data_IF_570732271479
#
_entry.id   IF_570732271479
#
_cell.length_a   1.000
_cell.length_b   1.000
_cell.length_c   1.000
_cell.angle_alpha   90.00
_cell.angle_beta   90.00
_cell.angle_gamma   90.00
#
_symmetry.space_group_name_H-M   'P 1'
#
loop_
_entity.id
_entity.type
_entity.pdbx_description
1 polymer ?
#
# COMPACT_ATOMS: atom_id res chain seq x y z
N UNK A 1 24.29 -0.60 -29.65
CA UNK A 1 23.52 -0.56 -29.21
C UNK A 1 22.75 -0.87 -30.21
N UNK A 2 21.74 -1.41 -30.46
CA UNK A 2 20.62 -1.92 -31.72
C UNK A 2 19.24 -1.31 -31.52
N UNK A 3 18.82 -0.58 -32.74
CA UNK A 3 17.67 -0.21 -32.79
C UNK A 3 16.64 -1.15 -33.63
N UNK A 4 15.35 -1.16 -33.86
CA UNK A 4 14.15 -2.20 -34.36
C UNK A 4 13.33 -1.47 -34.33
N UNK A 5 12.35 -1.11 -35.83
CA UNK A 5 11.08 -0.46 -35.98
C UNK A 5 9.87 -1.14 -34.71
N UNK A 6 9.20 -0.35 -34.59
CA UNK A 6 8.47 -0.59 -33.23
C UNK A 6 7.02 -1.68 -34.15
N UNK A 7 6.32 -2.93 -33.96
CA UNK A 7 5.32 -3.26 -34.68
C UNK A 7 4.06 -2.46 -34.13
N UNK A 8 2.88 -2.23 -35.17
CA UNK A 8 2.26 -1.36 -35.10
C UNK A 8 2.35 -0.05 -34.81
N UNK A 9 3.55 0.93 -34.49
CA UNK A 9 4.42 1.67 -34.69
C UNK A 9 5.20 2.24 -35.36
N UNK A 10 5.44 2.19 -36.84
CA UNK A 10 5.78 2.23 -38.06
C UNK A 10 7.13 3.59 -38.24
N UNK A 11 6.77 4.63 -37.82
CA UNK A 11 7.55 6.05 -37.35
C UNK A 11 8.15 6.11 -36.29
N UNK A 12 8.61 5.20 -35.32
CA UNK A 12 9.18 4.46 -34.19
C UNK A 12 10.17 3.85 -34.05
N UNK A 13 11.35 3.98 -33.71
CA UNK A 13 11.96 2.87 -33.10
C UNK A 13 12.61 2.59 -31.97
N UNK A 14 13.09 1.45 -31.26
CA UNK A 14 13.42 1.05 -30.23
C UNK A 14 14.85 0.71 -30.33
N UNK A 15 15.66 1.03 -29.04
CA UNK A 15 16.58 0.40 -29.12
C UNK A 15 16.33 -0.72 -28.08
N UNK A 16 17.41 -1.85 -27.83
CA UNK A 16 17.75 -3.09 -27.02
C UNK A 16 17.26 -2.26 -25.36
N UNK A 17 17.56 -1.30 -24.79
CA UNK A 17 17.82 -0.41 -23.73
C UNK A 17 16.29 0.21 -23.50
N UNK A 18 15.65 0.28 -24.42
CA UNK A 18 14.46 1.37 -24.33
C UNK A 18 14.22 2.44 -24.57
N UNK A 19 15.70 3.21 -25.12
CA UNK A 19 15.70 4.81 -25.60
C UNK A 19 14.67 4.72 -26.88
N UNK A 20 13.47 5.26 -27.45
CA UNK A 20 13.02 5.59 -28.43
C UNK A 20 13.29 6.18 -28.93
N UNK A 21 12.90 6.63 -30.51
CA UNK A 21 13.12 7.66 -31.40
C UNK A 21 12.32 7.70 -32.27
N UNK A 22 11.74 8.86 -33.21
CA UNK A 22 11.08 9.51 -33.87
C UNK A 22 11.89 8.76 -35.54
N UNK A 23 11.44 8.35 -36.32
CA UNK A 23 11.78 8.04 -37.81
C UNK A 23 11.08 7.96 -38.99
N UNK A 24 10.74 9.65 -39.07
CA UNK A 24 9.92 9.93 -40.51
C UNK A 24 10.87 9.48 -41.86
N UNK A 25 10.31 8.90 -42.54
CA UNK A 25 11.12 9.12 -44.04
C UNK A 25 12.49 8.72 -43.73
N UNK A 26 12.44 7.58 -43.01
CA UNK A 26 13.78 7.05 -42.80
C UNK A 26 14.69 8.34 -42.41
N UNK A 27 14.14 9.07 -42.11
CA UNK A 27 15.60 9.74 -41.40
C UNK A 27 15.18 10.09 -40.05
N UNK A 28 16.27 9.62 -38.87
CA UNK A 28 15.74 10.40 -37.53
C UNK A 28 15.44 11.58 -37.03
N UNK A 29 14.61 11.85 -36.50
CA UNK A 29 13.73 13.46 -36.40
C UNK A 29 13.85 13.86 -35.28
N UNK A 30 13.83 12.59 -33.97
CA UNK A 30 14.04 13.23 -32.56
C UNK A 30 13.60 12.16 -31.32
N UNK A 31 13.95 12.56 -30.35
CA UNK A 31 14.24 11.77 -29.23
C UNK A 31 12.85 11.79 -28.52
N UNK A 32 12.01 10.02 -28.35
CA UNK A 32 11.17 10.28 -27.65
C UNK A 32 11.06 10.68 -26.29
N UNK A 33 9.91 11.71 -25.67
CA UNK A 33 9.98 12.03 -24.09
C UNK A 33 9.54 10.69 -23.24
N UNK A 34 10.23 10.40 -22.48
CA UNK A 34 9.50 9.35 -21.62
C UNK A 34 9.27 10.01 -19.71
N UNK A 35 8.17 9.49 -19.52
CA UNK A 35 7.06 9.92 -18.55
C UNK A 35 7.86 8.68 -17.24
N UNK A 36 7.73 8.73 -16.37
CA UNK A 36 7.30 7.71 -14.97
C UNK A 36 5.98 8.22 -14.99
N UNK A 37 5.35 7.13 -14.75
CA UNK A 37 3.96 6.53 -14.60
C UNK A 37 4.19 5.56 -12.89
N UNK A 38 3.30 6.35 -12.21
CA UNK A 38 3.54 5.87 -10.53
C UNK A 38 2.12 4.92 -10.35
N UNK A 39 3.18 4.08 -9.84
CA UNK A 39 1.77 3.00 -9.26
C UNK A 39 1.90 2.49 -7.84
N UNK A 40 1.20 1.85 -6.74
CA UNK A 40 1.40 1.61 -5.84
C UNK A 40 2.67 0.99 -5.25
N UNK A 41 3.65 0.55 -6.29
CA UNK A 41 4.60 -0.08 -5.33
C UNK A 41 5.69 0.13 -6.41
N UNK A 42 6.16 1.41 -6.99
CA UNK A 42 7.05 2.03 -7.67
C UNK A 42 6.54 2.79 -8.94
N UNK A 43 7.55 3.18 -9.80
CA UNK A 43 6.88 3.14 -11.41
C UNK A 43 7.27 2.72 -12.58
N UNK A 44 6.53 3.07 -13.73
CA UNK A 44 7.55 2.30 -15.21
C UNK A 44 7.89 3.39 -16.01
N UNK A 45 8.74 3.63 -17.04
CA UNK A 45 8.83 4.30 -17.59
C UNK A 45 7.69 4.21 -18.90
N UNK A 46 6.96 4.97 -19.54
CA UNK A 46 5.83 5.31 -19.92
C UNK A 46 5.89 6.38 -21.10
N UNK A 47 5.54 6.01 -22.34
CA UNK A 47 5.34 7.23 -23.60
C UNK A 47 4.36 7.24 -24.10
N UNK A 48 3.70 8.17 -24.40
CA UNK A 48 2.38 8.64 -25.44
C UNK A 48 2.51 8.83 -26.81
N UNK A 49 2.43 7.97 -27.53
CA UNK A 49 2.95 7.66 -29.04
C UNK A 49 1.67 7.46 -29.88
N UNK A 50 1.92 7.58 -31.23
CA UNK A 50 1.20 7.39 -32.16
C UNK A 50 1.04 6.40 -32.73
N UNK A 51 0.24 5.09 -32.75
CA UNK A 51 -0.05 4.48 -33.46
C UNK A 51 -0.19 4.21 -35.12
N UNK A 52 0.17 2.80 -35.76
CA UNK A 52 -0.02 2.76 -37.28
C UNK A 52 -1.38 4.04 -38.02
N UNK A 53 -2.18 3.68 -37.01
CA UNK A 53 -3.76 4.42 -37.19
C UNK A 53 -3.30 5.55 -37.09
N UNK A 54 -2.46 6.28 -36.40
CA UNK A 54 -2.27 7.98 -36.04
C UNK A 54 -3.56 8.11 -35.05
N UNK A 55 -3.27 7.14 -34.20
CA UNK A 55 -3.80 7.65 -32.89
C UNK A 55 -3.02 7.71 -31.91
N UNK A 56 -3.14 8.46 -31.05
CA UNK A 56 -2.30 8.35 -29.24
C UNK A 56 -2.35 7.20 -28.36
N UNK A 57 -1.36 6.70 -28.12
CA UNK A 57 -1.40 5.55 -27.73
C UNK A 57 -0.67 5.24 -26.30
N UNK A 58 -0.42 5.23 -24.76
CA UNK A 58 0.19 5.02 -23.97
C UNK A 58 0.32 3.50 -23.90
N UNK A 59 1.35 3.60 -23.60
CA UNK A 59 2.62 2.08 -23.34
C UNK A 59 3.78 2.58 -22.64
N UNK A 60 3.87 1.03 -22.08
CA UNK A 60 5.28 0.87 -21.16
C UNK A 60 5.83 0.72 -21.97
N UNK A 61 6.99 1.18 -21.54
CA UNK A 61 8.81 1.32 -22.32
C UNK A 61 9.09 -0.48 -22.53
N UNK A 62 8.88 -1.07 -21.20
CA UNK A 62 9.62 -2.18 -21.39
C UNK A 62 8.31 -3.13 -22.54
N UNK A 63 7.04 -2.91 -22.48
CA UNK A 63 6.19 -3.51 -23.03
C UNK A 63 6.60 -2.96 -24.95
N UNK A 64 7.45 -2.04 -25.32
CA UNK A 64 7.60 -1.86 -26.44
C UNK A 64 9.04 -2.62 -26.66
N UNK A 65 10.25 -2.57 -25.65
CA UNK A 65 10.99 -3.52 -25.81
C UNK A 65 10.63 -4.86 -25.94
N UNK A 66 10.15 -5.22 -25.10
CA UNK A 66 9.33 -6.40 -25.19
C UNK A 66 8.82 -7.30 -26.86
N UNK A 67 7.93 -6.75 -27.14
CA UNK A 67 6.99 -6.61 -28.27
C UNK A 67 8.13 -6.78 -29.50
N UNK A 68 9.29 -6.01 -29.54
CA UNK A 68 9.88 -5.69 -30.50
C UNK A 68 11.54 -6.45 -30.47
N UNK A 69 11.58 -7.08 -29.58
CA UNK A 69 13.11 -7.79 -29.52
C UNK A 69 12.45 -9.23 -29.09
N UNK A 70 11.60 -9.19 -28.54
CA UNK A 70 11.04 -10.78 -28.04
C UNK A 70 9.48 -11.60 -28.75
N UNK A 71 8.85 -10.45 -29.65
CA UNK A 71 7.79 -10.53 -30.53
C UNK A 71 6.36 -10.39 -29.29
N UNK A 72 5.57 -10.66 -30.38
CA UNK A 72 4.50 -10.48 -30.06
C UNK A 72 3.96 -11.40 -28.48
N UNK A 73 3.32 -11.26 -27.28
CA UNK A 73 2.78 -12.78 -26.61
C UNK A 73 2.11 -13.35 -27.35
N UNK A 74 2.52 -14.94 -26.55
CA UNK A 74 1.42 -16.36 -27.08
C UNK A 74 0.10 -15.89 -27.84
N UNK A 75 -0.47 -16.40 -28.32
CA UNK A 75 -1.79 -16.18 -29.22
C UNK A 75 -2.53 -17.85 -27.86
N UNK A 76 -2.24 -17.87 -27.11
CA UNK A 76 -3.09 -19.20 -26.75
C UNK A 76 -4.33 -19.09 -25.77
N UNK A 77 -4.91 -17.90 -26.10
CA UNK A 77 -6.07 -17.11 -24.82
C UNK A 77 -5.80 -17.07 -23.83
N UNK A 78 -4.81 -17.05 -23.01
CA UNK A 78 -3.62 -16.28 -21.70
C UNK A 78 -3.82 -15.03 -21.77
N UNK A 79 -3.93 -14.77 -20.69
CA UNK A 79 -3.45 -12.43 -20.60
C UNK A 79 -1.91 -13.01 -20.25
N UNK A 80 -0.80 -12.24 -21.15
CA UNK A 80 0.12 -11.94 -20.77
C UNK A 80 0.87 -10.71 -20.18
N UNK A 81 1.52 -10.69 -19.17
CA UNK A 81 2.15 -9.08 -18.61
C UNK A 81 3.75 -9.32 -19.02
N UNK A 82 3.90 -8.19 -19.43
CA UNK A 82 5.76 -8.31 -19.50
C UNK A 82 6.46 -8.27 -17.57
N UNK A 83 7.09 -9.25 -17.65
CA UNK A 83 8.08 -9.70 -16.46
C UNK A 83 9.29 -9.05 -16.84
N UNK A 84 10.04 -8.18 -15.56
CA UNK A 84 11.06 -8.14 -15.29
C UNK A 84 11.73 -9.32 -14.36
N UNK A 85 12.78 -9.46 -15.32
CA UNK A 85 13.71 -10.84 -14.68
C UNK A 85 14.06 -10.90 -13.30
N UNK A 86 15.26 -9.94 -13.12
CA UNK A 86 15.80 -9.10 -12.11
C UNK A 86 15.01 -8.06 -11.37
N UNK A 87 13.36 -8.25 -11.29
CA UNK A 87 12.75 -7.53 -10.55
C UNK A 87 12.96 -6.25 -10.49
N UNK A 88 13.63 -5.32 -11.55
CA UNK A 88 14.19 -3.97 -11.76
C UNK A 88 13.36 -3.65 -12.43
N UNK A 89 12.29 -2.79 -12.37
CA UNK A 89 11.28 -1.90 -13.24
C UNK A 89 11.89 -1.22 -14.24
N UNK A 90 13.09 -0.66 -13.98
CA UNK A 90 14.18 0.49 -14.78
C UNK A 90 15.03 -0.61 -15.77
N UNK A 91 15.16 -1.69 -15.67
CA UNK A 91 16.21 -2.40 -16.37
C UNK A 91 15.24 -2.87 -17.64
N UNK A 92 14.91 -2.10 -18.09
CA UNK A 92 14.18 -2.61 -19.45
C UNK A 92 14.78 -3.14 -21.00
N UNK A 93 16.02 -3.99 -20.41
CA UNK A 93 17.43 -4.35 -21.85
C UNK A 93 16.39 -5.62 -21.79
N UNK A 94 16.55 -6.06 -22.83
CA UNK A 94 15.51 -6.79 -23.88
C UNK A 94 15.67 -8.31 -23.29
N UNK A 95 16.79 -8.90 -22.76
CA UNK A 95 17.51 -10.01 -22.17
C UNK A 95 16.54 -10.22 -21.03
N UNK A 96 16.31 -8.78 -20.11
CA UNK A 96 15.90 -9.06 -18.82
C UNK A 96 14.29 -8.74 -18.89
N UNK A 97 13.58 -8.80 -19.99
CA UNK A 97 11.74 -8.94 -19.90
C UNK A 97 11.31 -9.78 -20.73
N UNK A 98 10.64 -10.60 -20.31
CA UNK A 98 10.00 -11.91 -20.84
C UNK A 98 8.03 -11.35 -21.03
N UNK A 99 7.71 -12.37 -21.62
CA UNK A 99 5.86 -12.39 -21.05
C UNK A 99 5.69 -13.60 -20.67
N UNK A 100 4.92 -13.35 -19.80
CA UNK A 100 4.78 -14.21 -18.38
C UNK A 100 3.18 -13.91 -18.31
N UNK A 101 2.18 -15.08 -17.87
CA UNK A 101 1.35 -15.52 -18.18
C UNK A 101 0.85 -14.66 -16.17
N UNK A 102 -0.63 -13.92 -16.07
CA UNK A 102 -0.02 -13.05 -15.03
C UNK A 102 -0.07 -13.60 -13.79
N UNK A 103 -0.32 -15.34 -14.13
CA UNK A 103 -0.42 -15.86 -12.40
C UNK A 103 1.10 -16.42 -12.31
N UNK A 104 1.89 -16.73 -13.60
CA UNK A 104 3.05 -16.97 -13.10
C UNK A 104 4.13 -15.47 -12.69
N UNK A 105 3.61 -14.08 -13.26
CA UNK A 105 4.59 -13.22 -12.90
C UNK A 105 4.24 -12.99 -11.61
N UNK A 106 2.86 -13.40 -10.84
CA UNK A 106 2.94 -13.24 -9.51
C UNK A 106 3.94 -14.23 -9.01
N UNK A 107 3.63 -15.30 -9.37
CA UNK A 107 4.68 -16.68 -9.10
C UNK A 107 5.82 -15.86 -8.94
N UNK A 108 6.68 -15.61 -9.65
CA UNK A 108 7.87 -15.01 -10.12
C UNK A 108 7.93 -13.80 -8.44
N UNK A 109 7.29 -12.62 -8.46
CA UNK A 109 7.15 -11.75 -7.75
C UNK A 109 7.17 -12.68 -6.30
N UNK A 110 6.81 -13.62 -6.01
CA UNK A 110 6.41 -14.02 -4.98
C UNK A 110 8.01 -15.11 -4.56
N UNK A 111 8.36 -15.74 -5.40
CA UNK A 111 9.73 -16.49 -5.45
C UNK A 111 10.81 -15.66 -4.93
N UNK A 112 10.46 -14.60 -6.09
CA UNK A 112 11.93 -13.64 -5.92
C UNK A 112 12.04 -12.35 -5.01
N UNK A 113 10.64 -12.40 -3.79
CA UNK A 113 10.83 -11.63 -2.62
C UNK A 113 10.16 -10.37 -2.92
N UNK A 114 9.57 -10.24 -4.07
CA UNK A 114 9.26 -8.79 -4.73
C UNK A 114 8.61 -8.21 -4.26
N UNK A 115 7.75 -9.06 -3.13
CA UNK A 115 6.25 -8.41 -2.88
C UNK A 115 6.05 -8.34 -1.37
N UNK A 116 5.34 -7.60 -0.66
CA UNK A 116 5.62 -7.01 0.88
C UNK A 116 4.69 -7.94 1.38
N UNK A 117 4.10 -8.98 0.95
CA UNK A 117 3.31 -9.37 1.51
C UNK A 117 3.67 -11.03 1.20
N UNK A 118 5.15 -10.95 1.15
CA UNK A 118 5.65 -12.41 1.04
C UNK A 118 6.96 -12.32 2.09
N UNK A 119 5.91 -13.27 3.51
CA UNK A 119 6.52 -12.82 4.72
C UNK A 119 7.33 -14.79 4.76
N UNK A 120 8.20 -14.46 5.26
CA UNK A 120 8.98 -15.63 5.43
C UNK A 120 8.52 -16.42 6.35
N UNK A 121 8.58 -17.61 6.49
CA UNK A 121 7.56 -18.50 7.51
C UNK A 121 8.59 -19.79 8.03
N UNK A 122 9.24 -19.46 8.88
CA UNK A 122 10.18 -20.79 9.61
C UNK A 122 9.22 -21.59 10.02
N UNK A 123 9.07 -23.09 9.70
CA UNK A 123 8.46 -24.03 10.19
C UNK A 123 9.66 -25.30 10.81
N UNK A 124 9.18 -25.31 12.52
CA UNK A 124 10.07 -26.30 12.86
C UNK A 124 9.46 -27.24 13.18
N UNK A 125 10.01 -28.41 13.27
CA UNK A 125 9.38 -29.66 13.35
C UNK A 125 10.41 -30.45 14.87
N UNK A 126 9.39 -30.23 15.88
CA UNK A 126 9.68 -30.68 16.68
C UNK A 126 10.08 -32.08 17.22
N UNK A 127 9.54 -32.99 16.74
CA UNK A 127 10.21 -34.22 17.01
C UNK A 127 11.35 -34.71 16.14
N UNK A 128 11.51 -34.32 14.83
CA UNK A 128 12.33 -34.68 13.92
C UNK A 128 13.71 -33.58 14.19
N UNK A 129 13.29 -32.31 15.06
CA UNK A 129 14.38 -31.46 15.03
C UNK A 129 14.64 -30.86 14.11
N UNK A 130 14.00 -30.57 12.70
CA UNK A 130 14.11 -30.18 11.65
C UNK A 130 13.69 -29.08 11.19
N UNK A 131 14.41 -28.03 10.54
CA UNK A 131 13.65 -26.60 9.88
C UNK A 131 13.21 -26.29 8.40
N UNK A 132 12.57 -26.12 8.46
CA UNK A 132 11.87 -25.53 6.73
C UNK A 132 11.72 -24.17 6.93
N UNK A 133 12.02 -23.67 5.44
CA UNK A 133 11.87 -21.95 5.74
C UNK A 133 11.01 -22.23 4.17
N UNK A 134 9.65 -21.64 4.30
CA UNK A 134 8.88 -21.47 3.09
C UNK A 134 8.82 -20.00 2.99
N UNK A 135 9.28 -19.36 1.52
CA UNK A 135 9.23 -18.07 1.01
C UNK A 135 8.17 -16.91 1.30
N UNK A 136 7.28 -17.93 1.70
CA UNK A 136 5.35 -17.19 1.97
C UNK A 136 4.62 -17.60 2.95
N UNK A 137 3.59 -17.18 4.14
CA UNK A 137 2.63 -17.72 4.35
C UNK A 137 1.55 -18.26 3.57
N UNK A 138 1.56 -17.71 2.31
CA UNK A 138 0.28 -18.41 1.29
C UNK A 138 1.08 -19.76 0.97
N UNK A 139 2.24 -19.94 1.05
CA UNK A 139 3.25 -21.21 0.24
C UNK A 139 3.09 -22.33 1.07
N UNK A 140 3.44 -21.95 2.46
CA UNK A 140 3.05 -22.93 3.73
C UNK A 140 1.60 -23.23 3.82
N UNK A 141 0.53 -22.24 3.35
CA UNK A 141 -1.04 -22.75 3.46
C UNK A 141 -0.58 -23.61 2.49
N UNK A 142 -0.19 -23.59 0.99
CA UNK A 142 -0.90 -24.62 -0.01
C UNK A 142 0.22 -26.01 0.89
N UNK A 143 1.32 -26.24 1.42
CA UNK A 143 1.98 -27.49 1.88
C UNK A 143 1.54 -27.87 2.49
N UNK A 144 0.34 -27.39 3.71
CA UNK A 144 -0.36 -28.01 4.70
C UNK A 144 -1.36 -28.10 4.62
N UNK A 145 -2.06 -27.85 3.83
CA UNK A 145 -3.65 -27.66 2.79
C UNK A 145 -4.39 -27.06 3.88
N UNK A 146 -3.93 -25.16 3.93
CA UNK A 146 -4.65 -24.83 5.09
C UNK A 146 -5.26 -23.52 4.39
N UNK A 147 -6.37 -23.20 3.98
CA UNK A 147 -7.19 -21.91 3.82
C UNK A 147 -6.66 -20.71 3.98
N UNK A 148 -6.67 -19.94 3.03
CA UNK A 148 -5.32 -18.56 3.13
C UNK A 148 -6.04 -17.64 4.80
N UNK A 149 -7.04 -17.43 4.93
CA UNK A 149 -8.05 -16.96 5.52
C UNK A 149 -8.04 -17.84 6.99
N UNK A 150 -7.23 -18.91 7.28
CA UNK A 150 -7.35 -19.49 8.45
C UNK A 150 -5.55 -19.48 9.19
N UNK A 151 -4.80 -19.31 7.97
CA UNK A 151 -3.30 -19.55 8.45
C UNK A 151 -2.94 -18.47 9.16
N UNK A 152 -3.23 -17.33 8.68
CA UNK A 152 -2.71 -15.82 9.44
C UNK A 152 -3.27 -16.11 11.08
N UNK A 153 -4.26 -16.56 11.28
CA UNK A 153 -4.61 -17.36 12.81
C UNK A 153 -4.33 -17.99 13.49
N UNK A 154 -3.41 -19.63 12.56
CA UNK A 154 -2.73 -20.34 12.88
C UNK A 154 -1.44 -20.21 13.03
N UNK A 155 -0.79 -19.63 12.41
CA UNK A 155 0.32 -19.08 12.54
C UNK A 155 0.57 -18.22 14.17
N UNK A 156 -0.37 -17.07 14.28
CA UNK A 156 -0.21 -16.37 15.78
C UNK A 156 -0.42 -17.74 16.74
N UNK A 157 -1.31 -18.12 16.40
CA UNK A 157 -1.96 -19.58 17.73
C UNK A 157 -0.94 -20.46 18.32
N UNK A 158 0.07 -21.00 17.12
CA UNK A 158 1.04 -21.73 17.25
C UNK A 158 2.71 -21.56 17.13
N UNK A 159 2.27 -20.29 17.46
CA UNK A 159 3.97 -20.14 17.96
C UNK A 159 4.34 -20.56 19.00
N UNK A 160 3.52 -20.58 20.69
CA UNK A 160 3.67 -21.08 21.48
C UNK A 160 3.97 -22.65 21.51
N UNK A 161 2.28 -23.04 21.15
CA UNK A 161 1.84 -24.26 20.69
C UNK A 161 2.00 -25.16 19.86
N UNK A 162 2.58 -26.39 19.63
CA UNK A 162 3.07 -27.36 18.38
C UNK A 162 1.55 -27.28 17.46
N UNK A 163 1.29 -27.00 16.47
CA UNK A 163 0.67 -27.49 15.25
C UNK A 163 0.60 -28.84 15.10
N UNK A 164 -0.24 -29.67 15.47
CA UNK A 164 -0.88 -31.22 14.96
C UNK A 164 0.13 -31.57 16.02
N UNK A 165 0.99 -31.22 17.10
CA UNK A 165 1.88 -31.92 18.13
C UNK A 165 2.94 -32.29 17.75
N UNK A 166 3.89 -31.28 16.44
CA UNK A 166 4.57 -31.23 16.04
C UNK A 166 5.48 -30.51 15.18
N UNK A 167 4.25 -29.13 14.53
CA UNK A 167 5.19 -28.02 14.29
C UNK A 167 5.07 -26.77 14.61
N UNK A 168 6.03 -25.98 14.94
CA UNK A 168 5.90 -24.62 15.62
C UNK A 168 6.34 -23.90 14.47
N UNK A 169 5.77 -22.22 14.35
CA UNK A 169 5.77 -21.72 13.32
C UNK A 169 6.40 -20.52 13.88
N UNK A 170 7.42 -19.90 13.14
CA UNK A 170 7.96 -18.54 13.68
C UNK A 170 7.95 -17.48 12.53
N UNK A 171 7.68 -16.42 12.16
CA UNK A 171 7.64 -15.75 11.08
C UNK A 171 8.96 -14.88 11.01
N UNK A 172 9.45 -15.04 10.40
CA UNK A 172 10.83 -13.49 9.91
C UNK A 172 10.57 -11.98 9.81
N UNK A 173 10.27 -11.68 10.70
CA UNK A 173 10.11 -10.19 10.33
C UNK A 173 11.36 -9.14 10.20
N UNK A 174 12.59 -9.61 10.37
CA UNK A 174 13.84 -9.03 9.93
C UNK A 174 14.03 -8.17 8.58
N UNK A 175 13.23 -8.85 7.72
CA UNK A 175 12.99 -8.39 6.47
C UNK A 175 11.55 -7.12 6.19
N UNK A 176 10.86 -7.04 6.99
CA UNK A 176 9.87 -6.39 7.12
C UNK A 176 10.70 -4.91 7.53
N UNK A 177 10.65 -4.03 6.56
CA UNK A 177 10.56 -2.35 6.63
C UNK A 177 9.89 -1.84 7.39
N UNK A 178 9.98 -1.41 8.57
CA UNK A 178 8.93 -0.90 9.45
C UNK A 178 8.01 -0.41 8.93
N UNK A 179 7.02 -0.83 8.38
CA UNK A 179 5.45 -0.13 8.38
C UNK A 179 6.02 1.45 9.25
N UNK A 180 6.44 2.14 8.66
CA UNK A 180 6.15 4.05 9.07
C UNK A 180 4.70 3.54 8.85
N UNK A 181 3.26 3.98 9.69
CA UNK A 181 2.46 4.42 9.53
C UNK A 181 2.16 5.99 9.68
N UNK A 182 2.79 6.21 8.09
CA UNK A 182 2.23 7.91 7.78
C UNK A 182 1.00 7.99 8.15
N UNK A 183 1.33 9.26 9.26
CA UNK A 183 -0.24 9.51 9.97
C UNK A 183 -0.59 9.23 10.75
N UNK A 184 0.27 9.39 12.03
CA UNK A 184 -0.16 9.63 13.50
C UNK A 184 0.13 10.98 13.59
N UNK A 185 -0.79 11.76 12.37
CA UNK A 185 -0.70 13.20 12.60
C UNK A 185 -1.85 13.50 13.68
N UNK A 186 -1.00 14.27 14.71
CA UNK A 186 -2.49 14.74 16.11
C UNK A 186 -3.63 15.08 15.77
N UNK A 187 -5.23 15.25 16.05
CA UNK A 187 -5.76 16.01 15.81
C UNK A 187 -6.42 17.19 16.75
N UNK A 188 -6.10 18.92 16.65
CA UNK A 188 -6.25 19.25 17.48
C UNK A 188 -7.58 19.64 17.43
N UNK A 189 -8.34 19.44 18.72
CA UNK A 189 -9.36 19.84 18.97
C UNK A 189 -9.63 21.12 20.05
N UNK A 190 -10.74 22.25 19.81
CA UNK A 190 -10.75 23.37 20.61
C UNK A 190 -11.95 23.38 21.25
N UNK A 191 -12.15 22.95 21.86
CA UNK A 191 -13.31 23.12 22.75
C UNK A 191 -14.81 24.46 23.75
N UNK A 192 -15.01 24.65 23.02
CA UNK A 192 -15.55 25.99 22.44
C UNK A 192 -16.15 26.42 23.94
N UNK A 193 -16.67 25.18 25.04
CA UNK A 193 -17.07 25.21 26.16
C UNK A 193 -16.18 25.79 27.47
N UNK A 194 -15.41 24.86 27.30
CA UNK A 194 -14.37 24.46 28.26
C UNK A 194 -12.96 25.81 27.96
N UNK A 195 -13.30 26.16 26.53
CA UNK A 195 -12.48 27.29 25.72
C UNK A 195 -10.54 26.76 26.10
N UNK A 196 -10.84 25.67 25.85
CA UNK A 196 -9.33 25.03 25.90
C UNK A 196 -9.10 23.70 24.62
N UNK A 197 -7.70 23.78 24.20
CA UNK A 197 -7.56 23.01 23.29
C UNK A 197 -6.81 21.70 23.66
N UNK A 198 -7.27 20.66 23.21
CA UNK A 198 -7.20 19.19 23.63
C UNK A 198 -6.22 18.88 21.70
N UNK A 199 -4.96 17.69 22.10
CA UNK A 199 -5.15 17.13 21.45
C UNK A 199 -4.43 15.82 21.42
N UNK A 200 -5.49 14.70 20.44
CA UNK A 200 -5.29 13.40 20.07
C UNK A 200 -4.76 12.95 19.07
N UNK A 201 -3.98 12.02 19.75
CA UNK A 201 -3.07 11.21 18.83
C UNK A 201 -3.40 10.32 18.10
N UNK A 202 -4.75 9.86 17.81
CA UNK A 202 -6.15 9.10 17.18
C UNK A 202 -7.32 9.28 16.63
N UNK A 203 -8.14 9.02 15.91
CA UNK A 203 -8.96 9.11 15.64
C UNK A 203 -10.05 8.61 17.29
N UNK A 204 -9.63 7.78 17.53
CA UNK A 204 -10.30 6.99 19.09
C UNK A 204 -10.51 7.55 19.76
N UNK A 205 -8.51 8.41 20.07
CA UNK A 205 -8.91 9.00 21.15
C UNK A 205 -9.29 10.05 21.32
N UNK A 206 -9.67 11.09 20.11
CA UNK A 206 -10.39 11.94 19.88
C UNK A 206 -11.95 11.76 20.38
N UNK A 207 -12.67 10.34 19.79
CA UNK A 207 -14.06 10.28 19.66
C UNK A 207 -14.16 9.87 21.43
N UNK A 208 -13.22 9.73 22.19
CA UNK A 208 -13.29 8.65 23.76
C UNK A 208 -13.34 10.74 24.27
N UNK A 209 -12.38 11.61 23.87
CA UNK A 209 -12.78 13.09 24.78
C UNK A 209 -14.06 13.95 24.10
N UNK A 210 -14.52 13.42 23.35
CA UNK A 210 -15.50 14.52 22.93
C UNK A 210 -16.65 13.79 22.77
N UNK A 211 -17.10 12.27 23.09
CA UNK A 211 -18.25 11.82 22.91
C UNK A 211 -18.92 11.63 21.06
N UNK A 212 -17.86 12.03 20.07
CA UNK A 212 -18.21 12.12 19.24
C UNK A 212 -17.85 11.18 18.46
N UNK A 213 -18.52 10.52 16.86
CA UNK A 213 -18.68 9.25 16.42
C UNK A 213 -17.28 9.41 15.67
N UNK A 214 -16.46 8.07 15.73
CA UNK A 214 -14.74 8.09 14.50
C UNK A 214 -15.10 8.87 13.19
N UNK A 215 -16.12 8.21 12.71
CA UNK A 215 -16.54 8.13 11.08
C UNK A 215 -16.83 9.65 11.08
N UNK A 216 -17.09 10.50 12.35
CA UNK A 216 -18.32 12.11 12.38
C UNK A 216 -16.98 13.10 11.99
N UNK A 217 -15.66 12.54 13.52
CA UNK A 217 -14.38 13.19 13.52
C UNK A 217 -13.72 12.98 12.27
N UNK A 218 -13.49 11.92 11.75
CA UNK A 218 -12.98 11.63 10.31
C UNK A 218 -13.17 12.52 9.19
N UNK A 219 -14.60 12.54 9.06
CA UNK A 219 -15.46 13.91 8.07
C UNK A 219 -14.85 15.11 7.95
N UNK A 220 -15.08 15.40 9.61
CA UNK A 220 -14.86 16.96 9.74
C UNK A 220 -13.14 16.99 8.96
N UNK A 221 -12.25 16.35 9.89
CA UNK A 221 -10.75 16.34 9.65
C UNK A 221 -10.26 16.17 7.95
N UNK A 222 -10.89 15.48 7.29
CA UNK A 222 -10.60 15.53 6.04
C UNK A 222 -11.37 16.61 5.47
N UNK A 223 -12.47 17.09 5.49
CA UNK A 223 -12.62 18.21 4.71
C UNK A 223 -12.46 19.59 5.18
N UNK A 224 -11.70 19.51 6.77
CA UNK A 224 -11.05 20.61 6.57
C UNK A 224 -11.79 21.96 6.93
N UNK A 225 -13.19 21.42 7.57
CA UNK A 225 -14.35 22.46 7.28
C UNK A 225 -14.65 23.28 7.80
N UNK A 226 -13.86 23.54 8.91
CA UNK A 226 -14.31 24.17 10.11
C UNK A 226 -15.35 24.44 11.34
N UNK A 227 -16.20 23.02 10.87
CA UNK A 227 -17.19 22.91 11.40
C UNK A 227 -17.00 22.72 13.09
N UNK A 228 -18.03 23.45 13.39
CA UNK A 228 -18.47 22.74 15.00
C UNK A 228 -19.25 22.29 15.11
N UNK A 229 -19.00 20.52 16.10
CA UNK A 229 -19.64 19.30 15.90
C UNK A 229 -19.53 19.06 17.80
N UNK A 230 -21.31 19.40 18.04
CA UNK A 230 -20.90 19.12 19.54
C UNK A 230 -20.37 19.96 20.60
N UNK A 231 -20.09 21.28 20.11
CA UNK A 231 -19.27 22.40 21.12
C UNK A 231 -18.04 22.29 20.60
N UNK A 232 -16.95 21.23 19.57
CA UNK A 232 -15.99 20.85 19.42
C UNK A 232 -15.62 21.61 17.39
N UNK A 233 -14.63 22.12 17.46
CA UNK A 233 -14.14 21.96 16.25
C UNK A 233 -12.48 21.08 16.27
N UNK A 234 -12.33 20.86 15.35
CA UNK A 234 -11.41 20.03 14.85
C UNK A 234 -10.51 19.89 13.86
N UNK A 235 -9.12 19.90 13.59
CA UNK A 235 -8.41 19.52 12.34
C UNK A 235 -7.17 19.17 12.63
N UNK A 236 -6.43 18.36 11.92
CA UNK A 236 -5.20 18.02 11.76
C UNK A 236 -4.24 18.89 11.92
N UNK A 237 -2.93 18.59 12.94
CA UNK A 237 -2.34 19.53 13.45
C UNK A 237 -0.93 19.90 12.48
N UNK A 238 -1.05 20.55 11.46
CA UNK A 238 -0.51 21.35 10.05
C UNK A 238 -1.14 22.11 8.99
N UNK A 239 -2.52 22.16 9.70
CA UNK A 239 -3.50 23.25 9.02
C UNK A 239 -3.52 24.70 10.05
N UNK A 240 -3.74 25.70 9.34
CA UNK A 240 -3.94 26.62 10.86
C UNK A 240 -5.70 26.23 10.42
N UNK A 241 -5.92 26.04 12.20
CA UNK A 241 -7.60 26.22 12.37
C UNK A 241 -8.05 27.24 12.49
N UNK A 242 -8.16 28.15 11.57
CA UNK A 242 -9.03 29.63 11.36
C UNK A 242 -10.03 29.54 12.58
N UNK A 243 -9.83 30.21 13.68
CA UNK A 243 -11.20 29.72 14.74
C UNK A 243 -11.68 31.45 13.97
N UNK A 244 -12.76 31.25 13.50
CA UNK A 244 -14.01 32.27 13.34
C UNK A 244 -14.38 32.77 14.13
N UNK A 245 -14.87 34.05 15.20
CA UNK A 245 -15.53 34.51 16.05
C UNK A 245 -16.91 35.16 15.40
N UNK A 246 -17.20 35.15 14.37
CA UNK A 246 -17.93 35.46 14.01
C UNK A 246 -18.97 34.81 12.85
N UNK A 247 -18.67 33.70 12.75
CA UNK A 247 -19.77 32.45 12.12
C UNK A 247 -20.97 32.10 13.04
N UNK A 248 -22.05 32.40 13.18
CA UNK A 248 -23.19 32.02 13.74
C UNK A 248 -24.02 31.01 13.02
N UNK A 249 -24.35 30.42 14.27
CA UNK A 249 -25.61 28.98 14.13
C UNK A 249 -25.56 28.47 12.79
N UNK A 250 -24.91 27.06 13.48
CA UNK A 250 -26.01 25.67 13.44
C UNK A 250 -25.97 24.76 14.66
N UNK A 251 -27.41 25.73 15.91
CA UNK A 251 -27.62 24.93 17.10
C UNK A 251 -28.17 23.32 16.80
N UNK A 252 -27.41 22.20 16.31
CA UNK A 252 -27.36 21.25 16.86
C UNK A 252 -27.72 20.93 18.56
N UNK A 253 -28.76 21.18 19.05
CA UNK A 253 -28.86 20.52 20.52
C UNK A 253 -28.41 19.09 20.27
N UNK A 254 -27.40 19.11 20.68
CA UNK A 254 -27.59 17.72 21.10
C UNK A 254 -27.32 17.52 22.84
N UNK A 255 -28.68 17.53 23.29
CA UNK A 255 -28.80 17.37 24.79
C UNK A 255 -27.65 16.62 25.30
N UNK A 256 -26.95 16.83 26.42
CA UNK A 256 -26.04 16.29 27.44
C UNK A 256 -26.25 15.26 28.20
N UNK A 257 -27.77 14.55 27.74
CA UNK A 257 -28.43 13.69 28.54
C UNK A 257 -27.85 11.98 27.78
N UNK A 258 -26.89 11.35 28.86
CA UNK A 258 -26.76 10.44 28.95
C UNK A 258 -26.65 9.39 27.86
N UNK A 259 -25.86 8.66 27.22
CA UNK A 259 -25.60 7.41 26.65
C UNK A 259 -24.69 6.83 27.32
N UNK A 260 -25.12 6.60 28.52
CA UNK A 260 -24.31 5.37 29.03
C UNK A 260 -25.47 4.11 29.15
N UNK A 261 -25.70 3.58 27.92
CA UNK A 261 -26.35 2.30 27.75
C UNK A 261 -26.15 1.51 26.98
N UNK A 262 -25.11 0.02 27.52
CA UNK A 262 -25.30 -1.19 27.02
C UNK A 262 -23.95 -1.41 25.59
N UNK A 263 -22.46 -1.25 26.16
CA UNK A 263 -21.54 -1.98 25.48
C UNK A 263 -20.80 -2.95 26.21
N UNK A 264 -21.64 -4.24 26.39
CA UNK A 264 -21.20 -5.44 27.32
C UNK A 264 -20.19 -6.31 26.51
N UNK A 265 -19.58 -5.54 26.70
CA UNK A 265 -17.96 -6.16 25.91
C UNK A 265 -16.42 -5.26 26.42
N UNK A 266 -16.51 -5.11 27.42
CA UNK A 266 -15.34 -4.41 28.33
C UNK A 266 -15.40 -4.91 29.87
N UNK A 267 -15.39 -6.46 30.12
CA UNK A 267 -15.28 -7.44 31.26
C UNK A 267 -13.29 -7.72 30.65
N UNK A 268 -12.43 -7.36 31.02
CA UNK A 268 -11.37 -7.86 31.06
C UNK A 268 -10.39 -7.13 31.79
N UNK A 269 -10.28 -6.72 33.64
CA UNK A 269 -9.39 -7.10 34.21
C UNK A 269 -7.97 -6.38 33.77
N UNK A 270 -7.57 -5.24 34.78
CA UNK A 270 -6.59 -5.10 35.36
C UNK A 270 -5.30 -5.10 34.60
N UNK A 271 -4.48 -4.23 34.04
CA UNK A 271 -3.31 -3.65 34.29
C UNK A 271 -2.80 -1.88 34.76
N UNK A 272 -2.35 -1.81 35.87
CA UNK A 272 -2.50 -0.38 36.32
C UNK A 272 -1.48 0.01 35.89
N UNK A 273 -1.27 1.34 34.72
CA UNK A 273 -0.15 1.95 34.64
C UNK A 273 -0.48 3.20 35.01
N UNK A 274 -0.25 3.47 36.09
CA UNK A 274 0.24 5.25 36.85
C UNK A 274 0.54 5.90 35.84
N UNK A 275 0.40 7.24 35.49
CA UNK A 275 0.73 8.05 34.27
C UNK A 275 1.39 8.96 35.72
N UNK A 276 2.50 8.87 35.71
CA UNK A 276 2.98 10.07 36.63
C UNK A 276 3.36 11.79 35.77
N UNK A 277 2.55 12.31 37.15
CA UNK A 277 2.35 14.09 36.08
C UNK A 277 3.72 14.16 36.71
N UNK A 278 4.10 14.67 35.31
CA UNK A 278 5.42 15.79 35.72
C UNK A 278 5.41 16.89 35.17
N UNK A 279 5.08 18.03 35.94
CA UNK A 279 4.83 19.32 35.71
C UNK A 279 6.17 19.87 35.46
N UNK A 280 6.49 20.47 34.62
CA UNK A 280 7.49 21.82 34.62
C UNK A 280 7.23 22.91 34.67
N UNK A 281 7.91 23.14 35.82
CA UNK A 281 8.20 24.70 36.13
C UNK A 281 9.33 25.03 35.37
N UNK A 282 9.10 26.33 34.32
CA UNK A 282 9.99 27.64 34.43
C UNK A 282 9.17 28.42 33.81
#
# INVERSE_FOLDING_TARGET
MRYKTIPGYGIYRISEYGTLECYLNNKHQFDVEQLESKTSKGSYKVVNILNDSLLKKWRGVHQLVCLTFNGPPPDDGLIYDVNHIDGNKHNNHYLNVEWLTHSNNTLHAIKEGLRYDNIPVLMKDIVDNKSTTYYSIIELGRTLNIPRKSIYALIGRYKVLPFKERFIFEIDFRNFGTVKRTHSIPIKIYDYVDKKWLIAKSISMASGLTGIKPDVITYSVKKNSGLRIAGFQMGMSGIQVLIDETYGQIEAVADRTTYYLDNPLMDDSKEHTSIVLNQYNK
#
